data_IF_609047131877
#
_entry.id   IF_609047131877
#
_cell.length_a   1.000
_cell.length_b   1.000
_cell.length_c   1.000
_cell.angle_alpha   90.00
_cell.angle_beta   90.00
_cell.angle_gamma   90.00
#
_symmetry.space_group_name_H-M   'P 1'
#
loop_
_entity.id
_entity.type
_entity.pdbx_description
1 polymer ?
#
# COMPACT_ATOMS: atom_id res chain seq x y z
N UNK A 1 15.72 -9.75 -8.42
CA UNK A 1 15.39 -9.18 -7.12
C UNK A 1 15.74 -7.62 -6.54
N UNK A 2 16.31 -7.10 -7.17
CA UNK A 2 17.27 -5.81 -7.15
C UNK A 2 16.09 -5.04 -7.92
N UNK A 3 16.18 -5.34 -9.38
CA UNK A 3 15.06 -4.81 -10.39
C UNK A 3 13.79 -4.32 -9.55
N UNK A 4 12.97 -5.77 -9.54
CA UNK A 4 11.84 -5.39 -8.91
C UNK A 4 11.96 -4.50 -7.54
N UNK A 5 12.75 -4.76 -6.45
CA UNK A 5 12.38 -4.03 -5.40
C UNK A 5 12.69 -2.26 -5.78
N UNK A 6 13.91 -1.93 -7.24
CA UNK A 6 13.91 -0.34 -7.52
C UNK A 6 12.64 0.06 -7.88
N UNK A 7 12.21 -0.50 -8.80
CA UNK A 7 10.85 -0.69 -9.54
C UNK A 7 9.28 -0.18 -8.35
N UNK A 8 9.58 -1.17 -7.09
CA UNK A 8 8.61 -0.77 -6.35
C UNK A 8 9.25 0.59 -5.25
N UNK A 9 9.91 0.68 -5.42
CA UNK A 9 10.39 2.15 -4.86
C UNK A 9 10.19 3.20 -5.41
N UNK A 10 10.54 3.18 -7.03
CA UNK A 10 10.18 4.11 -8.21
C UNK A 10 9.06 4.50 -8.17
N UNK A 11 7.85 3.44 -7.56
CA UNK A 11 6.51 3.55 -7.96
C UNK A 11 5.86 4.28 -6.20
N UNK A 12 6.77 3.92 -5.47
CA UNK A 12 6.77 4.49 -3.76
C UNK A 12 7.24 6.06 -3.94
N UNK A 13 8.13 6.28 -4.38
CA UNK A 13 8.55 7.75 -4.63
C UNK A 13 7.68 8.68 -5.39
N UNK A 14 7.40 8.03 -6.77
CA UNK A 14 6.15 8.51 -7.69
C UNK A 14 5.01 9.08 -7.33
N UNK A 15 4.52 8.03 -6.10
CA UNK A 15 3.12 8.51 -5.59
C UNK A 15 3.63 9.32 -4.09
N UNK A 16 4.85 9.66 -3.37
CA UNK A 16 5.04 10.04 -2.39
C UNK A 16 5.09 11.80 -3.28
N UNK A 17 5.43 12.22 -3.82
CA UNK A 17 5.40 12.83 -5.07
C UNK A 17 3.92 13.41 -5.67
N UNK A 18 3.29 12.15 -5.93
CA UNK A 18 1.74 12.83 -6.04
C UNK A 18 1.16 13.31 -5.15
N UNK A 19 1.31 13.26 -3.94
CA UNK A 19 0.52 13.38 -2.68
C UNK A 19 1.34 14.62 -1.86
N UNK A 20 2.55 14.82 -2.25
CA UNK A 20 3.09 16.43 -1.93
C UNK A 20 2.34 17.53 -2.89
N UNK A 21 2.16 16.95 -4.16
CA UNK A 21 1.74 17.82 -5.19
C UNK A 21 0.53 17.73 -5.01
N UNK A 22 -0.26 17.35 -4.53
CA UNK A 22 -1.55 17.23 -4.03
C UNK A 22 -1.48 18.06 -2.87
N UNK A 23 -0.95 18.03 -1.69
CA UNK A 23 -0.72 18.87 -0.46
C UNK A 23 -0.87 19.99 -1.03
N UNK A 24 0.45 20.39 -2.08
CA UNK A 24 0.33 21.83 -1.99
C UNK A 24 -0.19 22.59 -3.10
N UNK A 25 -0.80 21.61 -3.97
CA UNK A 25 -2.63 22.35 -4.85
C UNK A 25 -3.19 22.83 -4.26
N UNK A 26 -3.97 21.97 -3.20
CA UNK A 26 -5.14 22.70 -2.52
C UNK A 26 -4.69 23.80 -1.81
N UNK A 27 -3.54 24.38 -1.51
CA UNK A 27 -3.63 25.80 -1.06
C UNK A 27 -4.16 26.64 -2.52
N UNK A 28 -4.56 26.07 -3.29
CA UNK A 28 -5.01 26.88 -4.12
C UNK A 28 -6.55 26.60 -4.46
N UNK A 29 -6.78 25.51 -4.03
CA UNK A 29 -8.54 24.92 -3.91
C UNK A 29 -9.60 25.91 -2.44
N UNK A 30 -10.67 26.47 -2.93
CA UNK A 30 -11.20 26.91 -1.63
C UNK A 30 -12.02 25.38 -0.74
N UNK A 31 -11.37 24.63 0.39
CA UNK A 31 -11.91 24.12 0.63
C UNK A 31 -10.51 22.90 1.43
N UNK A 32 -11.15 21.97 2.37
CA UNK A 32 -10.17 21.69 4.01
C UNK A 32 -9.75 20.11 2.50
N UNK A 33 -8.80 19.43 3.30
CA UNK A 33 -8.63 18.04 2.34
C UNK A 33 -10.13 17.29 2.55
N UNK A 34 -10.97 17.04 4.21
CA UNK A 34 -12.36 16.73 4.42
C UNK A 34 -13.15 17.35 3.57
N UNK A 35 -13.33 18.23 3.36
CA UNK A 35 -14.48 18.78 2.16
C UNK A 35 -13.80 18.38 0.96
N UNK A 36 -13.09 17.80 0.10
CA UNK A 36 -12.61 17.29 -0.97
C UNK A 36 -13.08 15.62 -0.98
N UNK A 37 -12.56 15.23 0.06
CA UNK A 37 -13.17 13.62 0.34
C UNK A 37 -14.69 13.51 0.01
N UNK A 38 -14.89 14.93 1.05
CA UNK A 38 -16.72 14.82 0.75
C UNK A 38 -17.47 14.47 -0.11
N UNK A 39 -16.87 15.33 -1.30
CA UNK A 39 -16.91 15.71 -2.95
C UNK A 39 -17.12 14.57 -3.29
N UNK A 40 -15.75 13.55 -3.43
CA UNK A 40 -15.37 12.88 -3.66
C UNK A 40 -16.53 11.28 -3.74
N UNK A 41 -17.22 11.53 -2.15
CA UNK A 41 -18.33 10.21 -1.46
C UNK A 41 -19.39 10.70 -1.99
N UNK A 42 -19.99 12.07 -2.87
CA UNK A 42 -20.80 12.57 -3.59
C UNK A 42 -20.96 11.32 -4.82
N UNK A 43 -19.90 11.28 -5.42
CA UNK A 43 -19.59 10.79 -6.78
C UNK A 43 -19.76 9.28 -6.64
N UNK A 44 -20.68 8.76 -7.46
CA UNK A 44 -20.93 7.40 -7.89
C UNK A 44 -19.78 6.58 -7.65
N UNK A 45 -18.55 7.17 -8.77
CA UNK A 45 -16.95 6.88 -8.80
C UNK A 45 -16.33 6.73 -8.05
N UNK A 46 -16.79 8.18 -7.18
CA UNK A 46 -15.05 8.47 -6.12
C UNK A 46 -15.51 7.05 -5.39
N UNK A 47 -16.69 6.51 -4.75
CA UNK A 47 -16.85 5.77 -3.74
C UNK A 47 -16.59 4.90 -4.36
N UNK A 48 -17.01 4.20 -5.36
CA UNK A 48 -16.41 3.01 -6.27
C UNK A 48 -14.79 3.00 -6.15
N UNK A 49 -13.75 4.22 -6.36
CA UNK A 49 -12.51 4.19 -6.12
C UNK A 49 -12.37 4.09 -4.60
N UNK A 50 -12.46 4.69 -3.48
CA UNK A 50 -12.60 4.28 -2.33
C UNK A 50 -12.89 2.74 -1.82
N UNK A 51 -14.11 2.14 -2.63
CA UNK A 51 -14.12 1.01 -2.03
C UNK A 51 -12.93 -0.09 -2.48
N UNK A 52 -12.83 0.23 -3.75
CA UNK A 52 -11.98 -0.74 -3.96
C UNK A 52 -10.37 -0.57 -3.57
N UNK A 53 -9.94 0.70 -3.01
CA UNK A 53 -8.82 1.10 -2.43
C UNK A 53 -8.55 0.14 -1.15
N UNK A 54 -9.79 0.80 -0.13
CA UNK A 54 -10.04 -0.28 0.63
C UNK A 54 -10.25 -1.47 0.96
N UNK A 55 -10.55 -1.96 0.11
CA UNK A 55 -10.94 -3.67 -0.01
C UNK A 55 -9.33 -4.06 -0.42
N UNK A 56 -8.54 -3.31 -1.51
CA UNK A 56 -7.55 -3.59 -1.45
C UNK A 56 -6.13 -3.60 -0.43
N UNK A 57 -6.71 -3.00 0.58
CA UNK A 57 -5.55 -2.68 2.03
C UNK A 57 -6.19 -3.94 2.97
N UNK A 58 -7.28 -4.31 2.46
CA UNK A 58 -7.76 -5.55 3.21
C UNK A 58 -6.94 -7.04 2.98
N UNK A 59 -6.96 -6.86 1.71
CA UNK A 59 -6.47 -8.19 1.07
C UNK A 59 -4.81 -8.15 0.93
N UNK A 60 -4.27 -7.01 0.99
CA UNK A 60 -3.00 -6.86 1.49
C UNK A 60 -2.59 -6.97 2.63
N UNK A 61 -3.29 -6.50 3.70
CA UNK A 61 -3.24 -6.94 5.10
C UNK A 61 -3.25 -8.09 5.55
N UNK A 62 -4.18 -8.84 4.62
CA UNK A 62 -4.05 -10.39 4.97
C UNK A 62 -3.02 -11.50 4.59
N UNK A 63 -2.46 -11.10 3.24
CA UNK A 63 -0.97 -10.91 3.01
C UNK A 63 0.06 -10.96 4.01
N UNK A 64 0.20 -9.52 4.32
CA UNK A 64 1.23 -9.27 5.44
C UNK A 64 0.83 -10.26 6.86
N UNK A 65 -0.02 -10.29 7.22
CA UNK A 65 -0.88 -11.40 8.47
C UNK A 65 -0.49 -12.74 8.05
N UNK A 66 -0.05 -13.58 6.86
CA UNK A 66 -0.38 -14.86 6.12
C UNK A 66 1.19 -14.93 6.19
N UNK A 67 2.32 -13.78 5.77
CA UNK A 67 3.64 -13.42 5.87
C UNK A 67 4.78 -13.72 6.98
N UNK A 68 4.23 -12.52 7.63
CA UNK A 68 4.84 -12.18 9.31
C UNK A 68 4.46 -13.54 10.20
N UNK A 69 5.58 -13.92 10.87
CA UNK A 69 5.47 -15.23 11.85
C UNK A 69 5.36 -14.68 13.33
N UNK A 70 5.31 -13.07 13.35
CA UNK A 70 4.31 -12.67 14.50
C UNK A 70 3.17 -11.53 14.22
N UNK A 71 2.28 -12.31 14.81
CA UNK A 71 1.15 -11.48 14.55
C UNK A 71 1.37 -9.77 14.82
N UNK A 72 1.99 -9.99 16.27
CA UNK A 72 2.14 -8.09 16.77
C UNK A 72 3.07 -7.05 15.39
N UNK A 73 3.83 -8.34 14.74
CA UNK A 73 4.44 -7.19 13.72
C UNK A 73 3.78 -7.21 12.41
N UNK A 74 2.83 -8.45 12.03
CA UNK A 74 1.87 -8.33 10.73
C UNK A 74 1.33 -7.04 11.14
N UNK A 75 0.27 -6.37 12.97
CA UNK A 75 -0.36 -5.74 12.90
C UNK A 75 0.09 -4.08 12.69
N UNK A 76 1.37 -4.32 13.52
CA UNK A 76 2.29 -3.06 13.28
C UNK A 76 2.43 -2.61 11.46
N UNK A 77 2.37 -3.74 10.51
CA UNK A 77 2.49 -3.33 9.22
C UNK A 77 1.02 -3.11 8.36
N UNK A 78 0.44 -3.91 8.34
CA UNK A 78 -0.73 -3.64 8.34
C UNK A 78 -1.73 -2.54 8.97
N UNK A 79 -1.88 -2.03 10.16
CA UNK A 79 -2.67 -1.14 10.69
C UNK A 79 -2.20 0.54 9.96
N UNK A 80 -1.41 1.11 9.88
CA UNK A 80 -0.68 2.28 9.04
C UNK A 80 -0.93 2.35 7.87
N UNK A 81 -0.95 1.22 6.98
CA UNK A 81 -1.21 1.08 5.37
C UNK A 81 -3.22 1.13 5.45
N UNK A 82 -4.29 1.64 5.81
CA UNK A 82 -5.33 2.32 5.88
C UNK A 82 -5.09 3.61 6.17
N UNK A 83 -3.96 3.78 6.76
CA UNK A 83 -3.82 5.69 6.82
C UNK A 83 -2.77 5.80 5.55
N UNK A 84 -1.79 5.71 5.55
CA UNK A 84 -0.52 6.50 4.85
C UNK A 84 -1.11 5.35 3.55
N UNK A 85 -1.59 4.34 3.30
CA UNK A 85 -2.12 3.80 2.09
C UNK A 85 -0.76 3.12 1.26
N UNK A 86 -1.37 3.10 -0.29
CA UNK A 86 0.49 2.40 -1.20
C UNK A 86 1.95 2.69 -0.74
N UNK A 87 2.04 3.71 -0.18
CA UNK A 87 2.87 4.45 0.51
C UNK A 87 3.91 3.95 1.33
N UNK A 88 2.71 2.76 2.67
CA UNK A 88 3.35 2.23 3.31
C UNK A 88 3.88 0.64 2.83
N UNK A 89 2.44 0.42 1.97
CA UNK A 89 2.86 -0.97 1.36
C UNK A 89 3.84 -1.27 0.39
N UNK A 90 4.25 0.27 -0.14
CA UNK A 90 5.14 -0.24 -1.06
C UNK A 90 6.61 -0.59 -0.20
N UNK A 91 7.05 0.62 1.05
CA UNK A 91 7.71 0.45 1.84
C UNK A 91 7.85 -1.43 2.77
N UNK A 92 6.85 -1.75 3.22
CA UNK A 92 6.76 -3.24 3.48
C UNK A 92 7.83 -4.24 2.05
N UNK A 93 6.96 -4.03 1.04
CA UNK A 93 6.93 -4.88 0.14
C UNK A 93 8.58 -4.55 0.05
N UNK A 94 9.26 -3.14 -0.41
CA UNK A 94 10.94 -3.15 -0.71
C UNK A 94 11.52 -3.78 0.21
N UNK A 95 11.44 -4.04 1.92
CA UNK A 95 12.29 -4.36 2.66
C UNK A 95 12.21 -5.73 3.09
N UNK A 96 10.53 -6.97 2.50
CA UNK A 96 10.08 -7.90 2.88
C UNK A 96 10.37 -8.80 1.50
N UNK A 97 10.55 -8.37 0.55
CA UNK A 97 10.61 -8.83 -0.81
C UNK A 97 11.72 -10.03 -0.92
N UNK A 98 13.28 -9.64 -0.02
CA UNK A 98 13.86 -10.83 -0.61
C UNK A 98 13.63 -11.93 0.06
N UNK A 99 12.90 -11.94 1.45
CA UNK A 99 12.79 -12.86 2.28
C UNK A 99 11.30 -13.64 1.70
N UNK A 100 10.46 -13.11 1.16
CA UNK A 100 9.38 -14.16 0.17
C UNK A 100 9.75 -14.54 -1.08
N UNK A 101 10.64 -13.99 -1.34
CA UNK A 101 11.59 -14.58 -2.91
C UNK A 101 12.18 -15.77 -2.23
N UNK A 102 13.19 -15.71 -1.47
CA UNK A 102 13.22 -16.78 -0.62
C UNK A 102 12.51 -18.07 -0.47
N UNK A 103 11.41 -17.52 0.43
CA UNK A 103 10.24 -18.20 1.03
C UNK A 103 9.63 -19.17 -0.79
N UNK A 104 9.02 -18.67 -1.70
CA UNK A 104 8.82 -18.72 -2.93
C UNK A 104 9.33 -19.62 -3.51
N UNK A 105 10.77 -19.61 -3.64
CA UNK A 105 11.89 -20.35 -4.32
C UNK A 105 12.42 -21.15 -3.94
N UNK A 106 11.94 -21.86 -2.85
CA UNK A 106 11.92 -22.88 -2.16
C UNK A 106 11.22 -24.29 -2.82
N UNK A 107 11.44 -24.88 -3.34
CA UNK A 107 10.89 -26.34 -4.12
C UNK A 107 10.27 -26.91 -2.71
N UNK A 108 9.07 -27.00 -2.69
CA UNK A 108 8.21 -27.88 -2.15
C UNK A 108 7.35 -29.33 -2.44
N UNK A 109 8.00 -29.62 -3.65
CA UNK A 109 7.89 -31.32 -4.09
C UNK A 109 8.88 -31.91 -3.27
N UNK A 110 8.85 -32.98 -2.64
CA UNK A 110 9.52 -34.04 -2.26
C UNK A 110 10.68 -34.41 -3.22
N UNK A 111 11.55 -34.01 -3.69
CA UNK A 111 12.50 -34.83 -4.38
C UNK A 111 12.35 -36.68 -4.02
N UNK A 112 11.23 -37.05 -4.17
CA UNK A 112 11.39 -38.83 -4.87
C UNK A 112 12.61 -38.94 -4.89
#
# INVERSE_FOLDING_TARGET
MNVLRAAIGILGLALLGLVIWAAVAMQNLHGSFFDQIAVVTTLPWGIAMLADLYVGFVLFASIVFLTERSWLVAALWAAPIFILGNLWAALWLVIRLPHLAKQLSKPDWPTS
#
